data_IF_004553035656
#
_entry.id   IF_004553035656
#
_cell.length_a   1.000
_cell.length_b   1.000
_cell.length_c   1.000
_cell.angle_alpha   90.00
_cell.angle_beta   90.00
_cell.angle_gamma   90.00
#
_symmetry.space_group_name_H-M   'P 1'
#
loop_
_entity.id
_entity.type
_entity.pdbx_description
1 polymer ?
#
# COMPACT_ATOMS: atom_id res chain seq x y z
N UNK A 1 26.99 13.47 -25.66
CA UNK A 1 25.77 12.66 -24.98
C UNK A 1 25.06 11.51 -26.27
N UNK A 2 25.40 10.21 -26.48
CA UNK A 2 24.51 9.66 -27.49
C UNK A 2 23.53 9.65 -27.12
N UNK A 3 22.03 10.52 -27.61
CA UNK A 3 20.64 10.99 -27.29
C UNK A 3 20.22 9.22 -27.77
N UNK A 4 19.66 8.52 -26.64
CA UNK A 4 19.26 7.47 -26.84
C UNK A 4 18.68 7.24 -27.42
N UNK A 5 17.73 6.73 -28.65
CA UNK A 5 16.76 6.93 -28.89
C UNK A 5 15.11 6.30 -28.28
N UNK A 6 14.32 6.68 -27.82
CA UNK A 6 13.60 5.92 -26.63
C UNK A 6 12.56 5.14 -27.80
N UNK A 7 11.96 3.86 -27.71
CA UNK A 7 11.11 3.28 -28.21
C UNK A 7 9.64 3.81 -27.84
N UNK A 8 8.30 3.90 -28.99
CA UNK A 8 7.62 4.12 -29.03
C UNK A 8 7.19 3.02 -27.97
N UNK A 9 6.16 3.76 -27.35
CA UNK A 9 5.35 2.86 -26.29
C UNK A 9 3.66 3.25 -25.95
N UNK A 10 2.60 2.60 -25.36
CA UNK A 10 1.27 3.13 -25.23
C UNK A 10 0.94 3.06 -23.74
N UNK A 11 -0.19 3.42 -23.49
CA UNK A 11 -0.66 2.85 -21.99
C UNK A 11 -2.23 3.20 -23.16
N UNK A 12 -2.57 1.72 -22.75
CA UNK A 12 -3.85 0.64 -22.85
C UNK A 12 -4.77 0.62 -22.22
N UNK A 13 -6.18 1.65 -21.93
CA UNK A 13 -6.97 1.08 -21.17
C UNK A 13 -7.71 0.22 -21.13
N UNK A 14 -8.54 -0.85 -20.49
CA UNK A 14 -9.83 -1.68 -20.65
C UNK A 14 -10.69 -1.31 -21.73
N UNK A 15 -11.41 0.52 -21.20
CA UNK A 15 -12.00 0.74 -22.42
C UNK A 15 -11.85 1.19 -24.09
N UNK A 16 -10.48 0.90 -24.07
CA UNK A 16 -9.81 0.96 -25.48
C UNK A 16 -9.16 2.16 -25.27
N UNK A 17 -9.18 3.06 -24.93
CA UNK A 17 -7.89 4.54 -24.57
C UNK A 17 -7.10 4.54 -24.62
N UNK A 18 -6.19 5.23 -25.73
CA UNK A 18 -4.65 4.85 -25.58
C UNK A 18 -4.28 6.13 -25.28
N UNK A 19 -2.99 6.46 -24.30
CA UNK A 19 -1.81 7.43 -24.66
C UNK A 19 -0.59 6.83 -24.92
N UNK A 20 -0.39 7.52 -25.65
CA UNK A 20 1.11 7.62 -26.50
C UNK A 20 2.14 7.96 -25.20
N UNK A 21 3.47 7.29 -25.25
CA UNK A 21 4.72 7.94 -25.34
C UNK A 21 5.84 7.38 -25.29
N UNK A 22 6.73 7.02 -24.36
CA UNK A 22 7.96 6.32 -25.33
C UNK A 22 8.71 5.51 -23.91
N UNK A 23 8.69 3.91 -24.24
CA UNK A 23 9.63 2.93 -23.57
C UNK A 23 10.81 3.40 -22.64
N UNK A 24 11.17 3.61 -21.39
CA UNK A 24 12.61 3.79 -20.58
C UNK A 24 12.95 2.21 -20.63
N UNK A 25 14.27 1.92 -20.99
CA UNK A 25 14.76 0.49 -20.88
C UNK A 25 14.21 -0.66 -21.08
N UNK A 26 12.92 -1.83 -20.91
CA UNK A 26 12.82 -2.41 -21.40
C UNK A 26 11.66 -2.64 -22.20
N UNK A 27 11.85 -3.48 -23.21
CA UNK A 27 10.53 -3.78 -23.92
C UNK A 27 9.45 -4.79 -23.27
N UNK A 28 8.50 -4.87 -24.40
CA UNK A 28 7.59 -5.80 -24.04
C UNK A 28 6.24 -5.22 -23.92
N UNK A 29 5.64 -5.90 -22.60
CA UNK A 29 4.23 -5.79 -22.30
C UNK A 29 4.26 -5.99 -20.69
N UNK A 30 3.35 -4.87 -19.92
CA UNK A 30 2.56 -4.94 -18.43
C UNK A 30 1.65 -5.07 -18.18
N UNK A 31 1.31 -5.48 -17.13
CA UNK A 31 -0.74 -6.03 -17.20
C UNK A 31 -0.65 -5.05 -15.55
N UNK A 32 -1.58 -4.41 -15.29
CA UNK A 32 -2.15 -4.30 -14.37
C UNK A 32 -3.73 -3.98 -13.90
N UNK A 33 -4.25 -3.46 -12.82
CA UNK A 33 -4.74 -2.26 -12.78
C UNK A 33 -4.05 -1.12 -12.30
N UNK A 34 -4.83 0.14 -13.25
CA UNK A 34 -3.76 1.25 -13.58
C UNK A 34 -4.78 2.47 -12.24
N UNK A 35 -3.38 2.63 -11.93
CA UNK A 35 -3.80 3.96 -10.38
C UNK A 35 -2.43 5.05 -10.68
N UNK A 36 -2.68 6.00 -9.81
CA UNK A 36 -2.19 7.04 -9.91
C UNK A 36 -1.55 7.25 -8.10
N UNK A 37 -0.61 7.91 -8.00
CA UNK A 37 -0.15 8.77 -7.31
C UNK A 37 0.01 10.38 -7.04
N UNK A 38 -0.60 11.43 -6.23
CA UNK A 38 -0.48 12.69 -6.23
C UNK A 38 1.01 12.94 -5.48
N UNK A 39 1.79 12.35 -4.85
CA UNK A 39 3.10 12.76 -4.21
C UNK A 39 3.87 13.13 -5.05
N UNK A 40 4.54 14.52 -4.72
CA UNK A 40 5.50 15.02 -4.96
C UNK A 40 6.84 14.81 -4.90
N UNK A 41 7.37 13.63 -4.14
CA UNK A 41 8.66 13.17 -3.68
C UNK A 41 8.23 11.67 -3.14
N UNK A 42 9.24 10.85 -2.49
CA UNK A 42 9.34 9.76 -2.31
C UNK A 42 8.89 8.31 -3.32
N UNK A 43 9.51 8.58 -4.68
CA UNK A 43 9.17 7.39 -5.25
C UNK A 43 9.45 6.00 -5.38
N UNK A 44 10.53 6.06 -4.50
CA UNK A 44 11.39 5.01 -4.36
C UNK A 44 10.37 4.10 -3.52
N UNK A 45 9.65 5.07 -2.21
CA UNK A 45 9.12 4.31 -1.46
C UNK A 45 7.50 3.59 -2.04
N UNK A 46 7.25 4.66 -2.47
CA UNK A 46 5.72 4.06 -3.72
C UNK A 46 6.32 2.80 -4.56
N UNK A 47 7.52 2.70 -5.36
CA UNK A 47 7.57 1.87 -5.95
C UNK A 47 7.72 0.56 -5.45
N UNK A 48 8.46 0.06 -4.24
CA UNK A 48 8.94 -0.65 -3.30
C UNK A 48 7.38 -0.91 -1.97
N UNK A 49 6.70 -0.01 -2.04
CA UNK A 49 5.47 -0.35 -1.15
C UNK A 49 4.57 -1.78 -1.96
N UNK A 50 4.57 -2.67 -0.56
CA UNK A 50 3.79 -4.13 -1.30
C UNK A 50 2.58 -3.77 -1.66
N UNK A 51 1.97 -2.78 -1.01
CA UNK A 51 0.59 -2.85 -1.43
C UNK A 51 -0.16 -2.13 -2.97
N UNK A 52 0.91 -1.63 -3.46
CA UNK A 52 0.91 -1.46 -4.66
C UNK A 52 1.28 -2.66 -5.95
N UNK A 53 1.10 -4.22 -4.68
CA UNK A 53 1.66 -5.00 -5.75
C UNK A 53 0.62 -5.44 -7.09
N UNK A 54 1.01 -5.63 -7.98
CA UNK A 54 -0.06 -6.01 -9.17
C UNK A 54 -0.32 -4.66 -10.02
N UNK A 55 -0.72 -3.85 -9.96
CA UNK A 55 -0.80 -2.14 -10.21
C UNK A 55 -0.01 -1.33 -11.07
N UNK A 56 -0.20 -0.99 -12.37
CA UNK A 56 0.40 0.10 -12.95
C UNK A 56 0.32 1.41 -12.45
N UNK A 57 1.48 2.09 -12.19
CA UNK A 57 1.22 3.46 -11.31
C UNK A 57 1.80 4.43 -12.62
N UNK A 58 0.69 4.98 -12.23
CA UNK A 58 0.44 6.63 -13.05
C UNK A 58 1.29 7.68 -11.90
N UNK A 59 2.82 8.11 -11.96
CA UNK A 59 2.93 9.56 -11.13
C UNK A 59 2.41 11.02 -11.73
N UNK A 60 2.08 11.39 -11.05
CA UNK A 60 1.24 12.25 -10.79
C UNK A 60 2.44 13.50 -11.25
N UNK A 61 3.13 13.81 -10.42
CA UNK A 61 4.63 14.79 -10.48
C UNK A 61 5.49 14.44 -11.73
N UNK A 62 5.82 15.55 -11.89
CA UNK A 62 6.68 16.02 -13.52
C UNK A 62 7.94 15.08 -13.62
N UNK A 63 8.83 15.01 -12.63
CA UNK A 63 9.69 14.63 -12.88
C UNK A 63 10.17 13.34 -12.07
N UNK A 64 10.16 12.11 -12.52
CA UNK A 64 11.04 10.83 -11.78
C UNK A 64 12.28 10.12 -12.26
N UNK A 65 12.87 9.82 -10.85
CA UNK A 65 14.21 9.66 -11.09
C UNK A 65 15.57 10.87 -10.98
N UNK A 66 14.97 11.54 -10.97
CA UNK A 66 15.33 12.92 -10.31
C UNK A 66 16.93 13.61 -8.78
N UNK A 67 15.93 12.49 -8.35
CA UNK A 67 16.74 12.59 -7.25
C UNK A 67 17.81 10.88 -6.80
N UNK A 68 17.67 9.99 -7.92
CA UNK A 68 18.09 8.97 -7.96
C UNK A 68 17.35 7.52 -6.96
N UNK A 69 18.20 6.36 -6.16
CA UNK A 69 17.76 5.71 -6.04
C UNK A 69 18.75 5.46 -4.30
N UNK A 70 18.44 4.88 -3.21
CA UNK A 70 18.83 5.04 -2.08
C UNK A 70 18.30 3.61 -0.81
N UNK A 71 19.29 2.34 -1.45
CA UNK A 71 18.92 1.25 -0.75
C UNK A 71 18.12 1.28 1.07
N UNK A 72 18.11 2.52 1.50
CA UNK A 72 17.40 2.47 2.78
C UNK A 72 15.63 3.42 2.73
N UNK A 73 15.53 3.75 1.29
CA UNK A 73 13.99 3.89 1.11
C UNK A 73 13.48 2.79 0.31
N UNK A 74 13.98 1.39 0.50
CA UNK A 74 12.89 0.59 0.56
C UNK A 74 11.84 0.21 0.78
N UNK A 75 11.05 -0.17 0.68
CA UNK A 75 9.88 -0.54 2.15
C UNK A 75 9.83 -2.25 1.68
N UNK A 76 10.17 -2.17 0.84
CA UNK A 76 10.64 -3.91 0.81
C UNK A 76 11.11 -4.53 0.35
N UNK A 77 11.66 -5.79 -0.08
CA UNK A 77 12.58 -6.52 -1.12
C UNK A 77 12.97 -5.91 -2.17
N UNK A 78 12.07 -5.36 -2.94
CA UNK A 78 12.17 -4.85 -4.05
C UNK A 78 10.89 -3.86 -4.67
N UNK A 79 11.00 -3.86 -6.07
CA UNK A 79 10.12 -3.46 -6.56
C UNK A 79 8.63 -4.16 -6.95
N UNK A 80 7.67 -3.29 -6.49
CA UNK A 80 6.15 -4.10 -6.16
C UNK A 80 5.48 -3.58 -7.61
N UNK A 81 5.18 -2.59 -7.67
CA UNK A 81 4.32 -2.03 -9.04
C UNK A 81 4.66 -2.87 -9.87
N UNK A 82 3.30 -2.83 -11.17
CA UNK A 82 3.62 -4.03 -12.45
C UNK A 82 4.27 -2.91 -13.68
N UNK A 83 4.26 -1.47 -13.47
CA UNK A 83 4.24 -0.91 -14.55
C UNK A 83 4.45 0.80 -13.93
N UNK A 84 5.25 1.27 -14.49
CA UNK A 84 5.42 2.82 -13.86
C UNK A 84 5.51 3.90 -15.77
N UNK A 85 4.52 4.39 -15.20
CA UNK A 85 3.88 5.94 -15.83
C UNK A 85 4.53 7.03 -15.52
N UNK A 86 5.33 8.03 -16.14
CA UNK A 86 5.76 9.12 -15.70
C UNK A 86 5.90 9.98 -17.22
N UNK A 87 5.44 11.64 -16.91
CA UNK A 87 5.52 12.65 -17.86
C UNK A 87 6.97 12.55 -18.44
N UNK A 88 8.02 12.70 -17.24
CA UNK A 88 9.71 12.97 -17.64
C UNK A 88 10.71 11.98 -16.80
N UNK A 89 11.36 11.14 -17.08
CA UNK A 89 11.68 10.17 -16.38
C UNK A 89 13.33 10.84 -16.53
N UNK A 90 14.15 11.16 -15.76
CA UNK A 90 15.51 11.55 -15.30
C UNK A 90 16.79 10.18 -15.58
N UNK A 91 17.64 9.68 -16.20
CA UNK A 91 18.42 9.07 -16.10
C UNK A 91 19.45 9.81 -15.05
N UNK A 92 19.50 10.79 -14.38
CA UNK A 92 20.83 11.26 -13.78
C UNK A 92 20.09 11.55 -12.37
N UNK A 93 20.44 11.16 -11.27
CA UNK A 93 20.26 11.49 -9.61
C UNK A 93 20.96 12.75 -9.16
N UNK A 94 20.06 14.13 -8.39
CA UNK A 94 21.25 15.02 -8.16
C UNK A 94 21.38 15.17 -6.35
N UNK A 95 20.74 14.26 -5.96
CA UNK A 95 20.97 13.93 -4.70
C UNK A 95 22.39 13.12 -3.92
N UNK A 96 23.41 13.90 -3.06
CA UNK A 96 24.59 13.41 -2.64
C UNK A 96 24.63 11.60 -2.50
N UNK A 97 23.64 11.68 -1.68
CA UNK A 97 23.02 10.76 -0.84
C UNK A 97 23.09 9.27 -2.07
N UNK A 98 22.53 9.33 -3.04
CA UNK A 98 21.78 8.67 -4.30
C UNK A 98 23.42 7.79 -4.02
N UNK A 99 22.82 6.05 -4.52
CA UNK A 99 23.82 5.16 -4.53
C UNK A 99 24.03 4.86 -5.87
N UNK A 100 22.44 5.15 -7.03
CA UNK A 100 23.00 4.68 -8.27
C UNK A 100 21.59 5.53 -8.90
N UNK A 101 21.11 5.62 -10.18
CA UNK A 101 20.28 6.12 -10.61
C UNK A 101 19.12 5.39 -10.18
N UNK A 102 18.08 6.10 -10.72
CA UNK A 102 17.01 5.22 -10.92
C UNK A 102 16.36 4.45 -11.85
N UNK A 103 16.92 4.48 -13.13
CA UNK A 103 17.09 4.02 -14.54
C UNK A 103 17.91 2.29 -13.87
N UNK A 104 19.16 2.19 -13.56
CA UNK A 104 19.81 1.63 -13.07
C UNK A 104 18.92 0.38 -12.03
N UNK A 105 18.29 1.53 -11.09
CA UNK A 105 17.98 0.65 -10.35
C UNK A 105 16.33 -0.59 -11.42
N UNK A 106 15.90 0.45 -11.66
CA UNK A 106 14.40 0.17 -12.33
C UNK A 106 14.83 -1.36 -13.27
N UNK A 107 15.89 -0.88 -14.03
CA UNK A 107 16.41 -1.92 -14.88
C UNK A 107 17.14 -3.55 -13.98
N UNK A 108 17.91 -2.91 -12.75
CA UNK A 108 17.89 -4.43 -12.21
C UNK A 108 16.82 -5.17 -11.89
N UNK A 109 15.57 -4.12 -11.57
CA UNK A 109 14.13 -4.76 -10.68
C UNK A 109 13.48 -5.57 -12.21
N UNK A 110 13.99 -5.09 -13.18
CA UNK A 110 12.84 -5.48 -14.97
C UNK A 110 11.61 -5.26 -14.79
N UNK A 111 11.97 -3.69 -14.31
CA UNK A 111 10.33 -2.97 -14.19
C UNK A 111 10.19 -2.16 -16.01
N UNK A 112 9.02 -2.11 -16.30
CA UNK A 112 8.48 -1.78 -17.57
C UNK A 112 8.06 -0.13 -17.31
N UNK A 113 8.63 0.51 -18.21
CA UNK A 113 8.37 1.96 -17.42
C UNK A 113 8.10 2.98 -19.06
N UNK A 114 6.90 3.53 -19.39
CA UNK A 114 6.59 4.59 -20.24
C UNK A 114 6.81 5.87 -19.38
N UNK A 115 7.74 6.69 -20.15
CA UNK A 115 7.45 8.01 -20.01
C UNK A 115 7.32 8.74 -21.18
N UNK A 116 7.04 10.32 -21.29
CA UNK A 116 6.77 11.12 -22.01
C UNK A 116 5.22 11.40 -22.72
N UNK A 117 4.96 10.99 -21.28
CA UNK A 117 3.04 10.79 -21.27
C UNK A 117 2.63 11.78 -20.80
N UNK A 118 1.53 12.33 -21.55
CA UNK A 118 0.59 13.34 -20.87
C UNK A 118 0.06 13.00 -19.20
N UNK A 119 0.45 12.74 -18.32
CA UNK A 119 -0.03 12.21 -16.80
C UNK A 119 -1.11 12.61 -16.15
N UNK A 120 -1.01 14.24 -16.59
CA UNK A 120 -1.68 14.77 -16.19
C UNK A 120 -3.69 14.50 -17.02
N UNK A 121 -3.69 14.40 -18.19
CA UNK A 121 -4.86 14.25 -18.81
C UNK A 121 -5.22 12.49 -18.40
N UNK A 122 -4.08 11.70 -18.59
CA UNK A 122 -4.38 10.18 -18.13
C UNK A 122 -4.84 10.12 -16.23
N UNK A 123 -4.42 11.21 -15.94
CA UNK A 123 -4.91 11.12 -14.12
C UNK A 123 -6.21 11.70 -14.13
N UNK A 124 -6.54 12.66 -15.18
CA UNK A 124 -7.95 12.98 -14.65
C UNK A 124 -9.14 12.25 -15.04
N UNK A 125 -8.29 11.63 -16.55
CA UNK A 125 -9.13 10.16 -16.90
C UNK A 125 -9.87 9.15 -16.25
N UNK A 126 -8.61 8.44 -15.21
CA UNK A 126 -8.97 7.81 -14.36
C UNK A 126 -9.64 8.75 -13.51
N UNK A 127 -9.75 9.61 -13.03
CA UNK A 127 -10.50 9.71 -11.62
C UNK A 127 -11.98 9.93 -12.38
N UNK A 128 -12.26 10.43 -13.66
CA UNK A 128 -13.44 10.69 -14.29
C UNK A 128 -13.71 8.98 -14.44
N UNK A 129 -13.26 8.09 -14.74
CA UNK A 129 -13.86 6.81 -15.08
C UNK A 129 -13.49 5.91 -14.50
N UNK A 130 -12.69 5.86 -13.12
CA UNK A 130 -12.72 4.84 -12.34
C UNK A 130 -11.21 3.88 -12.56
N UNK A 131 -10.49 3.67 -11.70
CA UNK A 131 -9.46 2.35 -11.80
C UNK A 131 -9.97 1.62 -12.52
N UNK A 132 -8.92 0.87 -13.55
CA UNK A 132 -9.61 -0.05 -14.49
C UNK A 132 -8.26 -1.15 -14.87
N UNK A 133 -8.26 -2.04 -15.58
CA UNK A 133 -7.23 -3.03 -16.04
C UNK A 133 -6.66 -1.87 -17.01
N UNK A 134 -5.17 -2.13 -17.26
CA UNK A 134 -4.23 -1.56 -18.26
C UNK A 134 -3.31 -2.27 -18.57
N UNK A 135 -2.71 -2.16 -19.49
CA UNK A 135 -1.16 -2.96 -20.12
C UNK A 135 -0.43 -1.39 -20.68
N UNK A 136 0.71 -1.99 -20.65
CA UNK A 136 1.93 -0.75 -21.10
C UNK A 136 2.60 -1.54 -21.80
N UNK A 137 2.87 -1.48 -23.53
CA UNK A 137 3.67 -1.78 -24.45
C UNK A 137 4.24 -0.86 -25.20
N UNK A 138 5.63 -1.69 -25.61
CA UNK A 138 5.82 -1.31 -26.90
C UNK A 138 5.50 -1.72 -28.41
N UNK A 139 4.33 -2.42 -27.87
CA UNK A 139 3.47 -3.42 -29.50
C UNK A 139 2.63 -2.30 -29.96
N UNK A 140 3.20 -1.52 -30.47
CA UNK A 140 1.79 0.00 -30.65
C UNK A 140 1.00 -0.18 -32.30
N UNK A 141 1.32 -1.37 -32.87
CA UNK A 141 0.54 -1.64 -33.82
C UNK A 141 -0.34 -3.01 -33.56
N UNK A 142 -0.29 -3.27 -32.11
CA UNK A 142 -1.09 -4.59 -32.05
C UNK A 142 -2.28 -4.14 -31.18
N UNK A 143 -2.84 -3.17 -31.56
CA UNK A 143 -3.75 -2.95 -30.12
C UNK A 143 -4.58 -3.75 -30.01
N UNK A 144 -5.29 -4.56 -31.61
CA UNK A 144 -6.49 -6.17 -30.76
C UNK A 144 -6.06 -6.76 -30.28
N UNK A 145 -4.90 -7.10 -30.38
CA UNK A 145 -3.86 -8.57 -29.91
C UNK A 145 -3.94 -7.45 -28.26
N UNK A 146 -3.37 -6.83 -28.14
CA UNK A 146 -3.26 -6.04 -26.46
C UNK A 146 -4.96 -6.39 -25.99
N UNK A 147 -5.74 -5.83 -26.36
CA UNK A 147 -7.33 -5.53 -25.90
C UNK A 147 -7.52 -6.80 -25.61
N UNK A 148 -7.59 -8.15 -26.41
CA UNK A 148 -7.97 -9.35 -26.31
C UNK A 148 -7.16 -9.78 -24.94
N UNK A 149 -5.77 -9.62 -24.75
CA UNK A 149 -4.94 -10.32 -23.35
C UNK A 149 -5.65 -9.07 -22.67
N UNK A 150 -5.49 -7.90 -22.46
CA UNK A 150 -6.51 -7.15 -21.23
C UNK A 150 -8.04 -7.46 -20.45
N UNK A 151 -8.37 -7.90 -22.06
CA UNK A 151 -9.97 -8.32 -21.13
C UNK A 151 -9.73 -9.72 -20.43
N UNK A 152 -8.56 -10.50 -20.97
CA UNK A 152 -8.43 -11.71 -20.16
C UNK A 152 -7.68 -11.82 -18.34
N UNK A 153 -7.24 -10.23 -18.09
CA UNK A 153 -6.64 -10.12 -16.88
C UNK A 153 -8.07 -9.86 -16.01
N UNK A 154 -7.68 -10.94 -14.41
CA UNK A 154 -8.58 -10.78 -13.34
C UNK A 154 -8.52 -8.87 -12.94
N UNK A 155 -10.49 -9.01 -12.53
CA UNK A 155 -10.53 -7.21 -12.10
C UNK A 155 -9.55 -7.48 -10.23
N UNK A 156 -9.16 -6.51 -10.07
CA UNK A 156 -8.82 -6.36 -8.57
C UNK A 156 -10.12 -7.11 -7.78
N UNK A 157 -10.97 -6.76 -7.81
CA UNK A 157 -12.24 -6.94 -6.98
C UNK A 157 -11.72 -8.93 -6.94
N UNK A 158 -11.69 -9.63 -5.70
CA UNK A 158 -11.78 -10.67 -5.62
C UNK A 158 -10.17 -11.39 -5.67
N UNK A 159 -9.41 -10.54 -5.61
CA UNK A 159 -7.91 -11.10 -6.21
C UNK A 159 -7.00 -10.87 -4.05
N UNK A 160 -7.17 -12.02 -3.60
CA UNK A 160 -6.08 -12.38 -3.03
C UNK A 160 -4.48 -12.17 -3.25
N UNK A 161 -4.19 -10.55 -3.32
CA UNK A 161 -2.67 -10.36 -3.62
C UNK A 161 -1.81 -10.88 -2.51
N UNK A 162 -2.17 -10.23 -1.44
CA UNK A 162 -1.16 -10.93 0.17
C UNK A 162 -0.15 -11.69 0.18
N UNK A 163 -0.49 -12.84 -0.46
CA UNK A 163 0.10 -14.20 -0.16
C UNK A 163 0.91 -13.50 -1.41
N UNK A 164 1.10 -12.93 -2.23
CA UNK A 164 2.01 -13.28 -3.25
C UNK A 164 3.24 -12.12 -2.72
N UNK A 165 3.15 -11.42 -1.79
CA UNK A 165 4.20 -10.49 -1.07
C UNK A 165 4.42 -10.51 0.40
N UNK A 166 3.53 -12.08 0.84
CA UNK A 166 4.29 -12.26 2.29
C UNK A 166 5.51 -12.28 2.39
N UNK A 167 6.22 -12.46 3.62
CA UNK A 167 7.39 -13.15 3.49
C UNK A 167 6.59 -14.79 3.79
N UNK A 168 7.50 -15.50 3.57
CA UNK A 168 7.54 -17.29 3.31
C UNK A 168 7.98 -17.92 4.39
N UNK A 169 8.89 -17.19 5.51
CA UNK A 169 9.41 -17.68 7.02
C UNK A 169 9.37 -16.50 8.01
N UNK A 170 8.98 -16.82 9.08
CA UNK A 170 8.91 -15.74 9.88
C UNK A 170 10.27 -14.91 10.32
N UNK A 171 10.70 -14.15 10.69
CA UNK A 171 11.77 -12.96 11.20
C UNK A 171 11.45 -12.20 11.95
N UNK A 172 12.86 -11.78 12.65
CA UNK A 172 12.63 -10.96 13.63
C UNK A 172 13.62 -9.35 13.81
N UNK A 173 12.70 -8.28 14.28
CA UNK A 173 13.47 -7.35 13.86
C UNK A 173 13.31 -6.32 15.41
N UNK A 174 14.33 -5.66 15.45
CA UNK A 174 14.16 -4.91 17.02
C UNK A 174 15.10 -5.92 17.61
N UNK A 175 15.65 -5.11 18.99
CA UNK A 175 16.63 -5.90 19.69
C UNK A 175 15.25 -6.24 20.99
N UNK A 176 16.10 -8.04 21.16
CA UNK A 176 15.37 -9.23 21.99
C UNK A 176 15.50 -8.64 23.38
N UNK A 177 15.97 -7.77 24.19
CA UNK A 177 15.84 -7.25 25.02
C UNK A 177 14.91 -6.36 25.17
N UNK A 178 14.29 -5.66 24.27
CA UNK A 178 13.12 -4.87 24.28
C UNK A 178 11.95 -5.36 25.09
N UNK A 179 11.33 -4.00 25.89
CA UNK A 179 10.42 -4.29 26.83
C UNK A 179 8.91 -4.77 26.33
N UNK A 180 8.89 -5.06 25.09
CA UNK A 180 7.94 -5.31 24.02
C UNK A 180 7.60 -6.57 23.42
N UNK A 181 6.97 -7.46 23.42
CA UNK A 181 6.95 -7.86 21.83
C UNK A 181 5.57 -7.97 21.40
N UNK A 182 5.95 -7.88 20.02
CA UNK A 182 4.95 -7.75 18.91
C UNK A 182 4.80 -8.82 18.06
N UNK A 183 3.70 -9.48 17.44
CA UNK A 183 3.77 -10.64 16.49
C UNK A 183 2.92 -10.04 15.45
N UNK A 184 3.75 -9.45 15.04
CA UNK A 184 3.05 -9.07 13.22
C UNK A 184 2.61 -10.04 12.19
N UNK A 185 1.38 -9.94 11.72
CA UNK A 185 0.91 -10.83 10.54
C UNK A 185 1.71 -10.04 9.53
N UNK A 186 2.28 -10.44 8.48
CA UNK A 186 3.14 -9.67 7.02
C UNK A 186 2.07 -10.02 5.82
N UNK A 187 1.13 -9.10 5.38
CA UNK A 187 0.07 -9.02 4.31
C UNK A 187 0.86 -8.43 3.35
N UNK A 188 1.99 -7.86 3.24
CA UNK A 188 3.05 -7.18 2.72
C UNK A 188 3.12 -5.99 3.33
N UNK A 189 4.32 -6.15 4.75
CA UNK A 189 4.67 -5.36 5.60
C UNK A 189 5.44 -4.36 5.28
N UNK A 190 5.10 -3.08 5.07
CA UNK A 190 6.14 -2.09 4.29
C UNK A 190 7.14 -1.90 5.74
N UNK A 191 8.69 -1.55 5.56
CA UNK A 191 10.16 -1.53 6.55
C UNK A 191 9.66 -0.34 7.69
N UNK A 192 9.28 0.21 7.15
CA UNK A 192 8.96 1.48 7.77
C UNK A 192 8.13 1.50 8.92
N UNK A 193 6.77 0.75 8.72
CA UNK A 193 6.22 0.00 9.90
C UNK A 193 6.85 -0.63 11.52
N UNK A 194 8.02 -1.87 10.55
CA UNK A 194 8.69 -2.28 11.35
C UNK A 194 10.01 -1.34 12.36
N UNK A 195 10.40 -0.33 11.58
CA UNK A 195 11.35 0.35 12.32
C UNK A 195 10.69 1.20 12.95
N UNK A 196 9.34 1.93 13.22
CA UNK A 196 8.36 2.69 13.88
C UNK A 196 8.12 1.98 14.91
N UNK A 197 8.14 0.74 15.41
CA UNK A 197 7.82 -0.25 16.28
C UNK A 197 8.79 -0.56 17.07
N UNK A 198 10.13 -0.96 16.12
CA UNK A 198 11.14 -1.09 16.47
C UNK A 198 11.83 0.01 17.57
N UNK A 199 11.98 1.10 17.01
CA UNK A 199 12.30 2.50 17.70
C UNK A 199 11.43 2.87 18.79
N UNK A 200 10.31 2.44 19.11
CA UNK A 200 9.47 2.38 20.19
C UNK A 200 9.43 1.26 21.28
N UNK A 201 10.87 0.52 20.98
CA UNK A 201 11.01 -0.57 22.00
C UNK A 201 10.30 -1.81 21.83
N UNK A 202 9.99 -2.12 20.90
CA UNK A 202 9.05 -3.54 20.49
C UNK A 202 10.34 -4.50 19.61
N UNK A 203 10.29 -5.79 20.08
CA UNK A 203 10.77 -6.89 19.51
C UNK A 203 9.66 -7.78 19.15
N UNK A 204 9.69 -7.79 17.29
CA UNK A 204 8.87 -7.80 16.77
C UNK A 204 9.05 -8.99 15.69
N UNK A 205 8.50 -10.61 15.87
CA UNK A 205 8.36 -11.63 15.39
C UNK A 205 7.55 -10.89 14.03
N UNK A 206 7.60 -11.19 13.25
CA UNK A 206 6.73 -11.36 11.57
C UNK A 206 6.49 -12.80 11.37
N UNK A 207 5.50 -12.46 10.88
CA UNK A 207 4.93 -14.33 10.90
C UNK A 207 4.14 -14.22 9.05
N UNK A 208 4.66 -15.33 8.34
CA UNK A 208 3.83 -15.01 7.30
C UNK A 208 2.24 -15.18 7.24
N UNK A 209 1.71 -14.75 5.83
CA UNK A 209 0.07 -15.00 5.94
C UNK A 209 -0.55 -16.14 6.22
N UNK A 210 0.35 -17.23 6.29
CA UNK A 210 -0.01 -18.74 6.74
C UNK A 210 0.10 -19.07 8.01
N UNK A 211 0.34 -18.37 8.74
CA UNK A 211 0.59 -18.66 10.28
C UNK A 211 -0.79 -18.73 10.92
N UNK A 212 -0.72 -19.17 12.21
CA UNK A 212 -1.55 -19.97 13.00
C UNK A 212 -1.67 -19.07 14.23
N UNK A 213 -2.78 -18.63 14.96
CA UNK A 213 -3.33 -17.97 16.36
C UNK A 213 -2.13 -18.71 17.29
N UNK A 214 -1.95 -20.19 17.25
CA UNK A 214 -1.15 -20.72 18.24
C UNK A 214 0.52 -20.85 17.78
N UNK A 215 0.85 -20.05 16.83
CA UNK A 215 2.09 -20.02 16.75
C UNK A 215 2.35 -18.30 16.41
N UNK A 216 1.19 -17.51 16.50
CA UNK A 216 1.61 -16.51 16.85
C UNK A 216 1.54 -16.46 18.52
N UNK A 217 0.72 -16.74 19.24
CA UNK A 217 0.78 -17.06 20.60
C UNK A 217 1.60 -17.51 21.43
N UNK A 218 2.29 -18.31 20.75
CA UNK A 218 3.66 -19.00 21.04
C UNK A 218 4.77 -18.35 21.61
N UNK A 219 4.71 -17.28 20.70
CA UNK A 219 5.62 -15.93 20.50
C UNK A 219 5.94 -15.16 21.66
N UNK A 220 4.59 -15.46 22.74
CA UNK A 220 3.66 -14.87 24.20
C UNK A 220 3.89 -13.34 23.78
N UNK A 221 3.44 -12.82 22.94
CA UNK A 221 3.28 -11.33 22.41
C UNK A 221 2.78 -11.02 23.41
N UNK A 222 2.96 -9.59 23.70
CA UNK A 222 2.48 -8.10 24.30
C UNK A 222 1.04 -7.85 23.72
N UNK A 223 1.39 -7.73 22.42
CA UNK A 223 -0.01 -7.07 21.11
C UNK A 223 0.49 -7.57 19.98
N UNK A 224 -0.69 -7.71 19.25
CA UNK A 224 -0.65 -8.25 17.64
C UNK A 224 -0.57 -7.25 17.30
N UNK A 225 0.08 -7.01 15.77
CA UNK A 225 0.09 -6.14 14.64
C UNK A 225 -0.48 -6.79 13.47
N UNK A 226 -1.70 -6.39 12.66
CA UNK A 226 -1.78 -6.90 11.05
C UNK A 226 -1.86 -5.89 10.67
N UNK A 227 -0.70 -5.95 9.48
CA UNK A 227 -0.07 -5.08 8.09
C UNK A 227 -0.96 -4.83 7.41
N UNK A 228 -0.30 -3.82 6.72
CA UNK A 228 -1.19 -3.42 5.18
C UNK A 228 -0.30 -4.23 4.03
N UNK A 229 -1.01 -4.25 3.19
CA UNK A 229 -1.08 -5.04 1.86
C UNK A 229 -2.03 -5.13 0.55
N UNK A 230 -1.34 -5.97 -0.33
CA UNK A 230 -2.34 -5.39 -1.73
C UNK A 230 -3.73 -5.86 -1.90
N UNK A 231 -4.15 -6.05 -2.60
CA UNK A 231 -5.43 -6.48 -3.14
C UNK A 231 -6.54 -6.39 -2.24
N UNK A 232 -7.99 -7.77 -2.72
CA UNK A 232 -9.12 -7.67 -2.00
C UNK A 232 -8.78 -8.26 -0.49
N UNK A 233 -9.68 -7.92 0.44
CA UNK A 233 -9.56 -8.29 1.29
C UNK A 233 -10.75 -9.42 1.57
N UNK A 234 -11.75 -9.44 1.02
CA UNK A 234 -12.82 -10.53 1.09
C UNK A 234 -12.17 -11.88 0.61
N UNK A 235 -11.51 -12.02 -0.18
CA UNK A 235 -11.02 -13.62 -0.31
C UNK A 235 -10.02 -13.80 0.62
N UNK A 236 -9.72 -13.42 1.82
CA UNK A 236 -8.32 -13.52 2.52
C UNK A 236 -8.85 -14.29 4.04
N UNK A 237 -10.23 -15.01 3.93
CA UNK A 237 -10.75 -16.04 4.89
C UNK A 237 -10.06 -16.31 5.80
N UNK A 238 -8.65 -16.91 5.71
CA UNK A 238 -7.87 -17.10 6.65
C UNK A 238 -7.56 -16.49 7.65
N UNK A 239 -7.28 -14.95 6.89
CA UNK A 239 -6.57 -13.96 7.61
C UNK A 239 -7.19 -13.25 8.39
N UNK A 240 -8.53 -13.58 7.91
CA UNK A 240 -10.28 -12.65 8.64
C UNK A 240 -10.15 -13.69 9.87
N UNK A 241 -10.39 -15.27 9.52
CA UNK A 241 -10.43 -15.56 11.00
C UNK A 241 -9.38 -15.99 12.23
N UNK A 242 -8.17 -15.44 11.80
CA UNK A 242 -6.98 -14.87 12.23
C UNK A 242 -7.38 -13.95 13.32
N UNK A 243 -7.50 -13.00 12.41
CA UNK A 243 -8.09 -11.54 13.01
C UNK A 243 -8.83 -11.66 14.38
N UNK A 244 -10.21 -12.24 14.05
CA UNK A 244 -11.09 -12.99 15.16
C UNK A 244 -10.92 -13.60 16.28
N UNK A 245 -9.38 -14.35 16.32
CA UNK A 245 -8.66 -15.28 17.22
C UNK A 245 -7.94 -14.48 17.86
N UNK A 246 -7.45 -13.53 17.45
CA UNK A 246 -6.24 -12.24 17.62
C UNK A 246 -7.15 -11.86 18.64
N UNK A 247 -8.18 -11.05 18.32
CA UNK A 247 -9.57 -9.87 18.99
C UNK A 247 -9.85 -10.97 20.18
N UNK A 248 -10.35 -12.12 19.90
CA UNK A 248 -10.37 -12.88 21.46
C UNK A 248 -9.56 -13.06 22.34
N UNK A 249 -8.40 -13.29 21.90
CA UNK A 249 -7.26 -13.12 23.15
C UNK A 249 -7.32 -11.86 24.26
N UNK A 250 -7.76 -10.91 24.01
CA UNK A 250 -7.97 -10.10 24.79
C UNK A 250 -6.90 -8.85 24.27
N UNK A 251 -5.60 -9.28 24.03
CA UNK A 251 -4.69 -8.27 24.41
C UNK A 251 -4.44 -7.32 23.05
N UNK A 252 -3.87 -6.09 23.29
CA UNK A 252 -4.40 -5.47 22.04
C UNK A 252 -3.86 -5.57 20.98
N UNK A 253 -4.45 -5.14 20.13
CA UNK A 253 -4.06 -5.08 18.84
C UNK A 253 -4.60 -4.03 17.81
N UNK A 254 -3.06 -3.95 16.85
CA UNK A 254 -3.48 -2.72 15.72
C UNK A 254 -3.29 -3.07 14.17
N UNK A 255 -4.29 -2.33 13.41
CA UNK A 255 -4.15 -3.04 12.11
C UNK A 255 -4.04 -1.66 11.28
N UNK A 256 -3.57 -1.91 9.96
CA UNK A 256 -2.85 -1.04 9.24
C UNK A 256 -3.57 -0.98 7.68
N UNK A 257 -3.99 -0.31 7.37
CA UNK A 257 -4.44 -0.42 5.88
C UNK A 257 -5.27 -1.84 5.74
N UNK A 258 -4.73 -2.98 4.90
CA UNK A 258 -5.33 -4.13 5.01
C UNK A 258 -5.75 -4.96 6.16
N UNK A 259 -5.02 -4.46 7.46
CA UNK A 259 -5.32 -5.11 8.64
C UNK A 259 -6.09 -4.29 9.18
N UNK A 260 -6.88 -2.84 9.00
CA UNK A 260 -7.74 -2.38 9.54
C UNK A 260 -9.60 -2.83 8.65
N UNK A 261 -8.90 -3.25 7.38
CA UNK A 261 -10.25 -4.04 6.68
C UNK A 261 -10.28 -5.14 7.26
N UNK A 262 -9.19 -5.92 7.54
CA UNK A 262 -9.55 -7.34 8.03
C UNK A 262 -10.05 -7.17 9.79
N UNK A 263 -9.71 -6.20 10.42
CA UNK A 263 -10.86 -6.29 11.86
C UNK A 263 -11.97 -5.85 11.80
N UNK A 264 -12.38 -4.82 10.78
CA UNK A 264 -13.68 -4.72 9.93
C UNK A 264 -14.60 -5.54 9.86
N UNK A 265 -14.25 -6.44 8.89
CA UNK A 265 -15.10 -7.94 8.24
C UNK A 265 -14.86 -8.93 9.52
N UNK A 266 -13.83 -9.14 10.34
CA UNK A 266 -14.20 -10.22 11.14
C UNK A 266 -15.16 -9.52 12.12
N UNK A 267 -15.36 -8.48 12.20
CA UNK A 267 -16.92 -7.70 12.90
C UNK A 267 -18.19 -7.83 12.12
N UNK A 268 -17.61 -8.73 11.10
CA UNK A 268 -19.07 -8.29 10.28
C UNK A 268 -19.32 -7.54 9.43
N UNK A 269 -18.41 -6.34 9.53
CA UNK A 269 -18.47 -5.01 8.32
C UNK A 269 -17.86 -5.19 6.92
N UNK A 270 -18.90 -5.17 5.80
CA UNK A 270 -18.27 -5.86 4.38
C UNK A 270 -17.23 -4.38 3.94
N UNK A 271 -16.32 -4.85 3.30
CA UNK A 271 -15.75 -3.69 2.71
C UNK A 271 -16.12 -3.11 0.86
N UNK A 272 -15.57 -2.27 0.44
CA UNK A 272 -16.25 -2.35 -1.13
C UNK A 272 -15.27 -1.61 -1.87
N UNK A 273 -14.96 -2.05 -3.08
CA UNK A 273 -14.24 -1.55 -3.78
C UNK A 273 -14.47 -0.22 -4.39
N UNK A 274 -13.67 0.90 -4.00
CA UNK A 274 -14.35 2.30 -4.22
C UNK A 274 -13.60 2.60 -5.71
N UNK A 275 -14.26 3.54 -6.67
CA UNK A 275 -14.17 3.92 -7.49
C UNK A 275 -12.27 3.86 -8.29
N UNK A 276 -11.66 5.22 -7.39
CA UNK A 276 -10.26 5.22 -7.70
C UNK A 276 -9.06 5.12 -7.12
N UNK A 277 -9.89 4.89 -5.57
CA UNK A 277 -9.16 4.99 -4.37
C UNK A 277 -8.60 5.54 -3.58
N UNK A 278 -7.56 6.14 -2.51
CA UNK A 278 -7.09 7.24 -2.06
C UNK A 278 -5.62 6.86 -2.26
N UNK A 279 -4.61 8.04 -3.00
CA UNK A 279 -3.41 7.53 -2.77
C UNK A 279 -2.62 8.65 -3.53
N UNK A 280 -1.89 8.92 -2.30
CA UNK A 280 -0.99 10.32 -2.36
C UNK A 280 -0.64 10.09 -0.50
N UNK A 281 0.17 11.41 -0.58
CA UNK A 281 0.64 11.54 0.52
C UNK A 281 -0.22 13.30 1.49
N UNK A 282 -0.86 13.16 1.28
CA UNK A 282 -1.63 14.87 1.42
C UNK A 282 -3.20 14.88 1.71
N UNK A 283 -3.87 13.74 2.08
CA UNK A 283 -5.21 13.80 1.93
C UNK A 283 -5.30 13.62 3.93
N UNK A 284 -6.47 14.39 4.00
CA UNK A 284 -6.80 14.95 5.43
C UNK A 284 -7.69 14.22 6.02
N UNK A 285 -7.46 14.01 6.68
CA UNK A 285 -8.43 13.07 7.89
C UNK A 285 -8.58 13.82 9.12
N UNK A 286 -9.93 13.19 9.60
CA UNK A 286 -10.38 14.04 10.90
C UNK A 286 -10.47 12.81 12.06
N UNK A 287 -9.72 13.01 12.98
CA UNK A 287 -9.80 12.26 14.45
C UNK A 287 -10.91 12.95 15.13
N UNK A 288 -11.86 12.17 15.12
CA UNK A 288 -13.63 12.31 15.99
C UNK A 288 -13.21 12.28 17.23
N UNK A 289 -12.32 11.27 18.28
CA UNK A 289 -11.73 11.42 19.02
C UNK A 289 -11.30 12.89 20.00
N UNK A 290 -10.29 13.63 19.28
CA UNK A 290 -9.58 14.39 19.81
C UNK A 290 -10.07 16.18 19.10
N UNK A 291 -11.19 15.55 18.09
CA UNK A 291 -11.35 16.80 16.89
C UNK A 291 -10.53 17.60 15.74
N UNK A 292 -9.38 17.00 16.09
CA UNK A 292 -8.12 17.43 15.15
C UNK A 292 -8.45 16.79 13.91
N UNK A 293 -7.93 17.67 12.98
CA UNK A 293 -7.60 16.88 11.31
C UNK A 293 -5.49 16.53 11.53
N UNK A 294 -5.48 15.44 10.56
CA UNK A 294 -4.20 15.41 10.23
C UNK A 294 -4.01 15.07 9.00
N UNK A 295 -2.77 15.78 8.19
CA UNK A 295 -2.61 14.82 6.98
C UNK A 295 -1.99 13.77 7.08
N UNK A 296 -2.06 12.53 6.27
CA UNK A 296 -2.14 11.44 6.00
C UNK A 296 -1.86 10.94 4.85
N UNK A 297 -0.66 10.06 4.60
CA UNK A 297 -0.51 9.10 3.06
C UNK A 297 -1.38 8.30 3.22
N UNK A 298 -2.21 7.83 2.04
CA UNK A 298 -3.17 6.56 1.87
C UNK A 298 -2.67 5.89 0.12
N UNK A 299 -2.55 4.66 0.48
CA UNK A 299 -2.78 3.72 -0.69
C UNK A 299 -3.74 2.85 -0.33
N UNK A 300 -4.59 2.71 -0.81
CA UNK A 300 -5.84 1.69 -1.01
C UNK A 300 -6.99 2.04 -1.71
N UNK A 301 -7.74 1.02 -2.76
CA UNK A 301 -8.78 0.41 -3.55
C UNK A 301 -9.90 0.25 -2.62
N UNK A 302 -9.96 -0.77 -2.13
CA UNK A 302 -11.31 -0.74 -0.88
C UNK A 302 -11.44 0.20 0.30
N UNK A 303 -12.78 0.33 1.14
CA UNK A 303 -12.75 1.18 1.91
C UNK A 303 -13.72 0.14 2.87
N UNK A 304 -14.11 0.70 4.33
CA UNK A 304 -15.12 -0.51 5.02
C UNK A 304 -16.58 0.78 4.82
N UNK A 305 -17.56 -0.36 4.58
CA UNK A 305 -18.50 -0.12 4.60
C UNK A 305 -19.18 0.77 5.99
N UNK A 306 -19.03 2.62 5.53
CA UNK A 306 -20.21 3.38 6.80
C UNK A 306 -21.12 3.32 7.29
N UNK A 307 -21.84 2.49 7.02
CA UNK A 307 -23.56 2.75 7.67
C UNK A 307 -23.39 1.26 8.49
N UNK A 308 -23.00 0.25 7.78
CA UNK A 308 -22.97 -0.99 8.90
C UNK A 308 -21.80 -0.61 9.92
N UNK A 309 -20.92 -0.35 9.78
CA UNK A 309 -19.88 0.00 10.90
C UNK A 309 -20.70 1.05 12.03
N UNK A 310 -21.28 1.89 11.50
CA UNK A 310 -22.30 2.76 12.14
C UNK A 310 -23.25 2.29 13.01
N UNK A 311 -23.64 1.18 12.34
CA UNK A 311 -25.04 0.15 12.97
C UNK A 311 -24.37 -1.07 13.78
N UNK A 312 -23.06 -1.24 13.47
CA UNK A 312 -22.05 -2.05 14.32
C UNK A 312 -22.88 -2.08 15.77
N UNK A 313 -22.79 -2.31 17.13
CA UNK A 313 -22.49 -2.01 18.31
C UNK A 313 -21.40 -1.94 19.06
N UNK A 314 -20.38 -3.36 18.03
CA UNK A 314 -19.33 -3.46 18.74
C UNK A 314 -18.44 -2.39 18.26
N UNK A 315 -18.40 -1.74 17.10
CA UNK A 315 -17.49 -0.79 16.40
C UNK A 315 -17.71 0.80 16.82
N UNK A 316 -16.64 1.69 16.59
CA UNK A 316 -16.26 3.05 17.00
C UNK A 316 -15.52 3.85 15.92
N UNK A 317 -16.41 4.37 14.94
CA UNK A 317 -16.10 5.36 13.87
C UNK A 317 -14.92 6.18 14.54
N UNK A 318 -12.99 6.36 14.48
CA UNK A 318 -12.42 7.21 15.11
C UNK A 318 -11.78 8.20 14.11
N UNK A 319 -12.28 7.95 13.16
CA UNK A 319 -11.21 8.56 11.72
C UNK A 319 -12.32 8.68 10.87
N UNK A 320 -12.40 9.79 10.06
CA UNK A 320 -13.46 9.83 8.78
C UNK A 320 -12.29 10.54 7.45
N UNK A 321 -12.09 10.74 6.82
CA UNK A 321 -11.37 10.93 5.29
C UNK A 321 -12.72 12.69 5.06
N UNK A 322 -11.68 13.27 5.01
CA UNK A 322 -12.46 14.83 4.50
C UNK A 322 -12.77 15.19 3.62
N UNK A 323 -12.54 14.53 2.02
CA UNK A 323 -12.70 14.48 1.45
C UNK A 323 -14.34 14.26 0.78
N UNK A 324 -14.47 13.02 1.56
CA UNK A 324 -15.62 12.05 0.72
C UNK A 324 -16.31 11.32 1.98
N UNK A 325 -15.85 11.38 3.28
CA UNK A 325 -16.63 11.30 4.46
C UNK A 325 -16.59 9.58 4.73
N UNK A 326 -15.60 8.79 3.33
CA UNK A 326 -14.93 7.18 4.04
C UNK A 326 -14.23 7.06 5.57
N UNK A 327 -14.88 6.01 5.81
CA UNK A 327 -14.08 5.44 7.56
C UNK A 327 -12.65 5.21 6.92
N UNK A 328 -11.94 6.09 7.64
CA UNK A 328 -10.05 5.84 7.77
C UNK A 328 -9.92 5.57 9.03
N UNK A 329 -10.42 5.05 9.79
CA UNK A 329 -10.13 4.48 11.23
C UNK A 329 -11.49 3.97 12.03
N UNK A 330 -10.87 3.19 13.18
CA UNK A 330 -12.17 2.04 13.91
C UNK A 330 -11.72 2.06 15.00
N UNK A 331 -12.36 1.81 16.12
CA UNK A 331 -12.07 0.91 16.92
C UNK A 331 -12.70 0.02 17.83
N UNK A 332 -12.49 -1.10 17.91
CA UNK A 332 -13.77 -2.49 19.06
C UNK A 332 -13.56 -1.58 20.67
N UNK A 333 -15.05 -1.66 21.14
CA UNK A 333 -15.54 -1.24 22.27
C UNK A 333 -15.59 -1.93 22.87
N UNK A 334 -14.62 -1.83 24.32
CA UNK A 334 -14.63 -3.13 25.59
C UNK A 334 -13.46 -3.78 24.73
N UNK A 335 -12.74 -3.69 23.56
CA UNK A 335 -11.19 -4.34 24.00
C UNK A 335 -9.99 -3.61 22.96
N UNK A 336 -8.99 -4.32 23.62
CA UNK A 336 -8.03 -3.11 23.04
C UNK A 336 -7.08 -3.09 22.01
N UNK A 337 -8.90 -2.76 21.04
CA UNK A 337 -8.52 -2.83 19.45
C UNK A 337 -8.41 -1.61 18.83
N UNK A 338 -7.38 -1.38 17.51
CA UNK A 338 -8.14 -0.08 16.82
C UNK A 338 -7.25 -0.34 15.83
N UNK A 339 -7.49 0.50 14.67
CA UNK A 339 -7.27 0.36 13.32
C UNK A 339 -7.58 1.63 12.13
N UNK A 340 -6.44 2.08 11.19
CA UNK A 340 -6.66 3.15 10.66
C UNK A 340 -6.09 2.67 9.32
N UNK A 341 -6.92 3.19 8.42
CA UNK A 341 -6.91 2.71 7.11
C UNK A 341 -5.74 3.69 6.14
N UNK A 342 -5.58 4.20 6.60
CA UNK A 342 -3.95 5.52 6.28
C UNK A 342 -2.89 4.92 6.48
N UNK A 343 -1.30 5.38 6.25
CA UNK A 343 -0.37 5.31 6.43
C UNK A 343 0.44 5.88 7.60
N UNK A 344 0.11 5.64 9.01
CA UNK A 344 0.60 6.75 10.07
C UNK A 344 2.20 6.26 9.79
N UNK A 345 3.07 5.17 9.48
CA UNK A 345 4.29 5.06 9.37
C UNK A 345 5.00 6.31 8.09
N UNK A 346 4.12 6.53 7.43
CA UNK A 346 4.81 7.78 6.10
C UNK A 346 5.30 6.65 5.23
N UNK A 347 6.71 7.45 4.45
CA UNK A 347 7.46 6.90 3.82
C UNK A 347 6.61 6.21 3.03
N UNK A 348 6.30 7.22 1.12
CA UNK A 348 6.40 8.67 2.00
C UNK A 348 5.43 9.24 2.41
N UNK A 349 5.48 10.46 3.49
CA UNK A 349 4.48 11.14 3.55
C UNK A 349 4.93 11.87 4.89
N UNK A 350 3.62 12.84 5.53
CA UNK A 350 3.87 13.35 6.37
C UNK A 350 3.75 12.83 8.05
N UNK A 351 4.56 13.08 9.05
CA UNK A 351 4.45 12.34 10.38
C UNK A 351 3.11 12.45 11.31
N UNK A 352 2.06 13.13 10.82
CA UNK A 352 0.99 13.99 12.04
C UNK A 352 0.32 12.60 12.90
N UNK A 353 0.13 11.52 11.80
CA UNK A 353 -0.38 10.36 12.67
C UNK A 353 0.50 9.23 13.03
N UNK A 354 1.80 9.02 13.40
CA UNK A 354 3.33 8.52 14.00
C UNK A 354 2.54 8.25 15.40
N UNK A 355 2.03 9.25 16.11
CA UNK A 355 1.34 9.29 17.92
C UNK A 355 0.95 7.56 17.44
N UNK A 356 -0.17 7.12 17.02
CA UNK A 356 -1.18 6.07 16.49
C UNK A 356 0.33 4.83 17.10
N UNK A 357 1.33 4.82 16.82
CA UNK A 357 2.50 3.54 17.47
C UNK A 357 2.93 3.35 18.80
N UNK A 358 3.06 4.85 19.27
CA UNK A 358 2.65 5.14 20.49
C UNK A 358 1.50 5.11 21.12
N UNK A 359 0.20 5.03 20.91
CA UNK A 359 -0.96 4.58 21.64
C UNK A 359 -1.06 3.18 21.24
N UNK A 360 -0.56 2.37 20.73
CA UNK A 360 -0.38 0.88 20.18
C UNK A 360 0.68 0.89 21.80
N UNK A 361 2.20 0.99 22.00
CA UNK A 361 2.66 1.10 23.09
C UNK A 361 2.17 1.34 24.31
N UNK A 362 1.77 2.37 24.72
CA UNK A 362 0.68 2.33 25.85
C UNK A 362 -0.41 1.66 25.99
N UNK A 363 -1.19 0.69 25.06
CA UNK A 363 -2.34 -0.10 25.52
C UNK A 363 -1.44 -1.60 25.83
N UNK A 364 -0.25 -1.82 25.08
CA UNK A 364 0.39 -2.74 25.90
C UNK A 364 0.78 -3.15 27.11
N UNK A 365 1.21 -1.52 28.10
CA UNK A 365 1.52 -1.31 29.02
C UNK A 365 0.43 -1.59 29.73
N UNK A 366 -1.19 -1.14 30.05
CA UNK A 366 -1.63 -0.98 30.59
C UNK A 366 -2.27 -2.02 30.42
N UNK A 367 -2.14 -3.22 29.44
CA UNK A 367 -2.63 -4.42 29.25
C UNK A 367 -1.50 -5.74 30.50
N UNK A 368 -0.34 -5.29 30.79
CA UNK A 368 0.41 -6.23 31.73
C UNK A 368 0.17 -5.94 32.86
#
# INVERSE_FOLDING_TARGET
>A
MKYTQKKPAIVLLEDGTVFHGKAVGKEGSAFGEICFNTGMTGYQEIFTDPSYFGQIMVAATVHIGNYGAFSEENESDGVKIAGLVCRNFSEYGSRPISEESLGAFLERQNLFVVSDVDTRALVSYIRDHGSMNAVLSTEVDNIEGLKAQLKAQPSMKGLALAPEVSTKEAYFVGDENAPYRVAALDLGIKRNILRNLAARGAYIKVFPHTATFEELSAFAPDGFFLSNGPGDPEPLTEAITLTQQVIDSGKPVFGICLGHQLIALSQGVPTYKMRNGHRGINHPVKNLLTGKSEITSQNHGFAVDKELAEKNPNIEITHLHLNDGTVAGIRLKNRPVFSVQYHPEAAPGPHDASYLFDQFIELMTSNK
#
